data_IF_398765150323
#
_entry.id   IF_398765150323
#
_cell.length_a   1.000
_cell.length_b   1.000
_cell.length_c   1.000
_cell.angle_alpha   90.00
_cell.angle_beta   90.00
_cell.angle_gamma   90.00
#
_symmetry.space_group_name_H-M   'P 1'
#
loop_
_entity.id
_entity.type
_entity.pdbx_description
1 polymer ?
#
# COMPACT_ATOMS: atom_id res chain seq x y z
N UNK A 1 -9.04 1.32 -6.83
CA UNK A 1 -7.71 -0.06 -7.04
C UNK A 1 -7.44 -1.09 -6.36
N UNK A 2 -7.09 -2.41 -7.23
CA UNK A 2 -6.82 -3.70 -6.35
C UNK A 2 -5.57 -3.84 -6.69
N UNK A 3 -4.49 -4.53 -5.50
CA UNK A 3 -3.39 -4.25 -5.90
C UNK A 3 -2.54 -5.96 -5.85
N UNK A 4 -1.90 -6.64 -5.89
CA UNK A 4 -0.83 -7.37 -5.27
C UNK A 4 -0.24 -6.81 -4.06
N UNK A 5 0.41 -7.22 -3.22
CA UNK A 5 1.04 -7.03 -1.76
C UNK A 5 2.61 -6.64 -2.32
N UNK A 6 2.97 -6.50 -3.48
CA UNK A 6 4.37 -6.83 -4.50
C UNK A 6 4.36 -5.22 -4.79
N UNK A 7 2.97 -5.02 -4.87
CA UNK A 7 3.02 -3.38 -5.31
C UNK A 7 1.86 -3.51 -7.19
N UNK A 8 2.21 -4.59 -7.51
CA UNK A 8 1.40 -5.14 -9.10
C UNK A 8 -0.17 -4.58 -9.13
N UNK A 9 -0.42 -3.91 -10.04
CA UNK A 9 -2.17 -3.14 -9.95
C UNK A 9 -2.75 -4.45 -10.89
N UNK A 10 -3.64 -4.74 -10.02
CA UNK A 10 -4.83 -5.81 -10.80
C UNK A 10 -5.99 -5.18 -11.73
N UNK A 11 -6.70 -4.41 -10.83
CA UNK A 11 -8.14 -3.73 -11.41
C UNK A 11 -7.83 -2.52 -10.72
N UNK A 12 -8.55 -1.89 -11.50
CA UNK A 12 -8.34 -0.01 -11.53
C UNK A 12 -9.91 0.35 -12.12
N UNK A 13 -10.88 1.27 -10.80
CA UNK A 13 -11.71 1.85 -11.18
C UNK A 13 -12.02 3.12 -10.76
N UNK A 14 -12.67 4.10 -11.71
CA UNK A 14 -12.70 5.33 -11.99
C UNK A 14 -13.45 5.99 -11.08
N UNK A 15 -13.60 6.73 -10.05
CA UNK A 15 -14.62 7.18 -8.70
C UNK A 15 -15.18 8.08 -10.30
N UNK A 16 -16.71 8.46 -10.36
CA UNK A 16 -16.90 9.55 -11.18
C UNK A 16 -18.23 10.53 -10.39
N UNK A 17 -17.84 10.27 -9.19
CA UNK A 17 -19.06 11.73 -8.47
C UNK A 17 -20.33 10.61 -8.13
N UNK A 18 -20.96 11.79 -8.17
CA UNK A 18 -22.63 11.43 -8.15
C UNK A 18 -23.14 10.69 -9.33
N UNK A 19 -22.63 10.81 -10.29
CA UNK A 19 -23.17 9.87 -11.77
C UNK A 19 -22.68 8.43 -11.54
N UNK A 20 -21.72 8.21 -10.15
CA UNK A 20 -21.46 6.23 -9.87
C UNK A 20 -22.32 5.92 -10.05
N UNK A 21 -22.87 4.92 -10.75
CA UNK A 21 -23.40 3.42 -10.47
C UNK A 21 -23.64 2.60 -9.16
N UNK A 22 -22.81 2.90 -8.65
CA UNK A 22 -22.18 2.52 -7.21
C UNK A 22 -22.49 3.43 -6.34
N UNK A 23 -22.95 4.73 -6.72
CA UNK A 23 -23.13 5.40 -5.54
C UNK A 23 -24.28 4.65 -4.51
N UNK A 24 -24.43 6.00 -3.43
CA UNK A 24 -25.74 5.52 -2.49
C UNK A 24 -25.26 4.59 -1.64
N UNK A 25 -26.67 4.00 -0.96
CA UNK A 25 -26.24 3.09 0.76
C UNK A 25 -25.27 1.91 0.08
N UNK A 26 -23.91 1.03 0.85
CA UNK A 26 -23.00 0.32 0.60
C UNK A 26 -22.31 0.48 -0.18
N UNK A 27 -22.34 2.08 -0.68
CA UNK A 27 -20.91 2.29 -2.29
C UNK A 27 -19.55 1.87 -1.80
N UNK A 28 -19.09 1.76 -0.90
CA UNK A 28 -17.96 0.79 -0.48
C UNK A 28 -17.77 -0.43 -0.71
N UNK A 29 -18.95 -1.48 -0.38
CA UNK A 29 -19.54 -2.95 -0.35
C UNK A 29 -19.46 -3.18 -2.16
N UNK A 30 -19.85 -2.12 -2.50
CA UNK A 30 -20.01 -2.42 -4.26
C UNK A 30 -18.71 -2.21 -4.63
N UNK A 31 -17.83 -1.03 -4.30
CA UNK A 31 -16.76 -1.11 -4.89
C UNK A 31 -15.69 -2.07 -4.63
N UNK A 32 -16.26 -2.71 -3.66
CA UNK A 32 -14.98 -3.87 -3.10
C UNK A 32 -15.65 -5.42 -4.30
N UNK A 33 -17.18 -5.26 -4.25
CA UNK A 33 -17.48 -6.19 -5.20
C UNK A 33 -17.13 -6.40 -6.53
N UNK A 34 -17.19 -4.91 -7.43
CA UNK A 34 -16.68 -4.97 -8.45
C UNK A 34 -15.41 -5.31 -8.75
N UNK A 35 -14.31 -4.47 -7.96
CA UNK A 35 -12.74 -4.93 -8.00
C UNK A 35 -12.75 -6.27 -7.98
N UNK A 36 -13.30 -6.77 -6.82
CA UNK A 36 -12.94 -8.65 -6.95
C UNK A 36 -13.77 -9.21 -7.74
N UNK A 37 -14.54 -8.83 -8.75
CA UNK A 37 -16.05 -9.56 -9.50
C UNK A 37 -15.30 -10.73 -10.40
N UNK A 38 -13.98 -10.97 -10.60
CA UNK A 38 -13.28 -11.60 -11.60
C UNK A 38 -12.21 -12.70 -10.67
N UNK A 39 -12.05 -12.31 -9.50
CA UNK A 39 -11.19 -13.33 -8.38
C UNK A 39 -11.90 -13.49 -7.30
N UNK A 40 -13.17 -13.10 -7.18
CA UNK A 40 -13.98 -14.34 -6.08
C UNK A 40 -14.42 -15.77 -6.56
N UNK A 41 -14.48 -16.46 -5.39
CA UNK A 41 -14.82 -18.02 -4.95
C UNK A 41 -13.64 -18.77 -5.54
N UNK A 42 -12.12 -18.16 -5.59
CA UNK A 42 -11.03 -18.63 -5.04
C UNK A 42 -10.09 -19.15 -4.28
N UNK A 43 -10.81 -18.73 -2.81
CA UNK A 43 -10.02 -18.91 -1.72
C UNK A 43 -8.69 -17.40 -1.07
N UNK A 44 -9.10 -16.64 -2.07
CA UNK A 44 -8.29 -15.47 -1.94
C UNK A 44 -8.37 -14.34 -0.55
N UNK A 45 -7.22 -13.92 0.21
CA UNK A 45 -7.37 -13.09 1.27
C UNK A 45 -7.62 -11.35 0.59
N UNK A 46 -8.39 -11.06 1.23
CA UNK A 46 -8.16 -9.28 0.56
C UNK A 46 -8.34 -8.70 1.91
N UNK A 47 -7.63 -7.93 1.60
CA UNK A 47 -6.84 -6.86 3.14
C UNK A 47 -7.28 -5.17 2.32
N UNK A 48 -7.91 -4.78 3.05
CA UNK A 48 -8.63 -3.20 2.63
C UNK A 48 -8.31 -2.54 4.62
N UNK A 49 -8.71 -1.16 4.29
CA UNK A 49 -8.84 -0.19 4.96
C UNK A 49 -10.09 -0.11 5.64
N UNK A 50 -9.97 0.62 6.56
CA UNK A 50 -11.49 0.71 7.52
C UNK A 50 -12.37 1.42 6.53
N UNK A 51 -12.63 2.38 6.26
CA UNK A 51 -13.33 2.49 4.81
C UNK A 51 -13.92 1.84 4.58
N UNK A 52 -13.44 0.46 3.89
CA UNK A 52 -14.54 -0.72 3.26
C UNK A 52 -14.70 -1.37 4.24
N UNK A 53 -14.31 -2.12 5.08
CA UNK A 53 -14.46 -2.93 6.04
C UNK A 53 -15.65 -2.93 6.79
N UNK A 54 -16.81 -3.78 6.78
CA UNK A 54 -17.82 -4.26 7.64
C UNK A 54 -18.26 -5.44 8.02
N UNK A 55 -19.14 -5.42 8.59
CA UNK A 55 -19.61 -7.16 8.84
C UNK A 55 -20.21 -7.71 7.80
N UNK A 56 -21.61 -6.69 7.28
CA UNK A 56 -22.09 -7.24 6.20
C UNK A 56 -21.27 -8.00 4.92
N UNK A 57 -20.48 -6.73 4.71
CA UNK A 57 -19.14 -6.96 3.52
C UNK A 57 -18.42 -8.24 3.51
N UNK A 58 -18.31 -8.63 4.81
CA UNK A 58 -17.50 -9.68 5.18
C UNK A 58 -18.08 -10.76 5.14
N UNK A 59 -19.09 -11.04 5.21
CA UNK A 59 -20.09 -12.08 5.03
C UNK A 59 -20.87 -12.17 3.21
N UNK A 60 -20.85 -11.43 3.35
CA UNK A 60 -20.54 -10.82 1.92
C UNK A 60 -19.85 -12.19 1.26
N UNK A 61 -18.02 -11.71 1.23
CA UNK A 61 -17.56 -12.35 0.89
C UNK A 61 -16.96 -13.55 1.48
N UNK A 62 -17.41 -14.21 2.21
CA UNK A 62 -17.08 -15.43 3.02
C UNK A 62 -18.57 -16.19 1.85
N UNK A 63 -19.56 -16.08 1.74
CA UNK A 63 -20.54 -16.40 0.88
C UNK A 63 -19.66 -16.90 -0.64
N UNK A 64 -19.01 -15.88 -0.82
CA UNK A 64 -18.06 -15.89 -2.19
C UNK A 64 -17.01 -16.92 -1.93
N UNK A 65 -16.25 -17.33 -0.96
CA UNK A 65 -15.05 -17.99 -0.77
C UNK A 65 -13.99 -16.95 -0.66
N UNK A 66 -13.92 -15.81 -0.46
CA UNK A 66 -13.32 -14.78 -0.16
C UNK A 66 -12.90 -14.47 0.99
N UNK A 67 -11.78 -14.48 1.76
CA UNK A 67 -11.40 -14.12 2.93
C UNK A 67 -11.02 -12.29 2.93
N UNK A 68 -11.22 -11.67 4.08
CA UNK A 68 -11.11 -10.43 4.29
C UNK A 68 -10.36 -10.07 5.86
N UNK A 69 -9.17 -9.38 5.85
CA UNK A 69 -8.58 -8.97 6.99
C UNK A 69 -8.79 -7.41 6.86
N UNK A 70 -8.77 -6.33 8.11
CA UNK A 70 -8.02 -5.32 8.40
C UNK A 70 -8.76 -4.64 9.46
N UNK A 71 -8.49 -3.13 9.39
CA UNK A 71 -8.91 -2.16 10.36
C UNK A 71 -10.46 -2.14 10.11
N UNK A 72 -11.35 -1.54 11.33
CA UNK A 72 -12.54 -1.70 11.20
C UNK A 72 -12.31 -0.39 11.67
N UNK A 73 -13.47 0.66 11.24
CA UNK A 73 -13.87 1.81 12.15
C UNK A 73 -15.75 1.30 13.19
N UNK A 74 -15.45 1.99 15.00
CA UNK A 74 -15.89 1.84 16.04
C UNK A 74 -17.89 2.26 15.21
N UNK A 75 -18.24 3.03 14.49
CA UNK A 75 -19.25 3.21 14.18
C UNK A 75 -19.63 2.75 12.92
N UNK A 76 -19.34 1.41 12.62
CA UNK A 76 -19.60 0.67 11.49
C UNK A 76 -21.12 0.05 12.22
N UNK A 77 -22.39 -0.23 11.47
CA UNK A 77 -23.32 -1.06 11.92
C UNK A 77 -22.91 -2.32 11.59
N UNK A 78 -23.99 -3.25 12.69
CA UNK A 78 -23.17 -4.53 13.41
C UNK A 78 -21.81 -4.96 14.19
N UNK A 79 -21.24 -4.20 14.77
CA UNK A 79 -20.04 -4.38 14.86
C UNK A 79 -20.50 -4.23 16.88
N UNK A 80 -20.26 -5.88 17.54
CA UNK A 80 -20.24 -6.13 18.89
C UNK A 80 -19.83 -4.73 20.07
N UNK A 81 -21.00 -4.30 20.65
CA UNK A 81 -20.87 -2.99 21.25
C UNK A 81 -20.22 -3.91 22.23
N UNK A 82 -20.06 -4.80 23.06
CA UNK A 82 -18.93 -5.31 23.86
C UNK A 82 -18.21 -5.14 24.14
N UNK A 83 -17.33 -5.93 22.62
CA UNK A 83 -16.20 -5.46 22.04
C UNK A 83 -15.64 -3.91 22.01
N UNK A 84 -16.69 -3.25 21.09
CA UNK A 84 -16.20 -1.83 20.98
C UNK A 84 -15.96 -0.79 22.20
N UNK A 85 -16.95 -1.12 23.11
CA UNK A 85 -16.97 -0.41 24.57
C UNK A 85 -15.67 -1.05 25.28
N UNK A 86 -15.62 -2.06 25.38
CA UNK A 86 -14.25 -2.40 26.06
C UNK A 86 -12.96 -1.43 26.62
N UNK A 87 -12.98 -1.25 27.54
CA UNK A 87 -11.49 -0.75 28.14
C UNK A 87 -10.46 -1.80 28.56
N UNK A 88 -9.62 -1.69 27.35
CA UNK A 88 -8.26 -2.13 27.83
C UNK A 88 -7.03 -1.73 28.53
N UNK A 89 -6.17 -2.32 28.86
CA UNK A 89 -4.76 -2.13 29.26
C UNK A 89 -3.90 -1.99 27.75
N UNK A 90 -2.84 -1.50 27.97
CA UNK A 90 -1.59 -1.45 26.91
C UNK A 90 -1.74 -2.88 26.65
N UNK A 91 -1.87 -3.65 25.35
CA UNK A 91 -1.10 -4.85 24.72
C UNK A 91 -2.16 -5.73 25.05
N UNK A 92 -3.16 -5.06 25.55
CA UNK A 92 -4.84 -6.18 25.81
C UNK A 92 -5.73 -6.63 24.25
N UNK A 93 -5.82 -7.45 24.19
CA UNK A 93 -7.06 -7.60 23.45
C UNK A 93 -8.44 -8.49 23.50
N UNK A 94 -9.16 -8.44 23.02
CA UNK A 94 -10.79 -8.78 23.54
C UNK A 94 -11.39 -8.95 22.02
N UNK A 95 -11.70 -10.00 21.45
CA UNK A 95 -12.67 -10.52 20.28
C UNK A 95 -13.69 -11.38 20.26
N UNK A 96 -14.49 -11.21 19.41
CA UNK A 96 -16.08 -11.92 19.56
C UNK A 96 -16.16 -12.35 17.44
N UNK A 97 -16.66 -13.55 18.04
CA UNK A 97 -16.43 -14.70 16.79
C UNK A 97 -18.11 -14.56 16.40
N UNK A 98 -18.45 -14.59 15.50
CA UNK A 98 -19.85 -15.22 14.63
C UNK A 98 -20.19 -14.98 13.12
N UNK A 99 -20.44 -16.39 12.79
CA UNK A 99 -20.59 -16.59 11.41
C UNK A 99 -19.27 -16.87 11.08
N UNK A 100 -18.25 -17.10 11.46
CA UNK A 100 -16.93 -17.06 10.47
C UNK A 100 -16.17 -15.86 10.37
N UNK A 101 -16.49 -14.83 11.38
CA UNK A 101 -16.59 -13.61 11.09
C UNK A 101 -15.86 -12.99 12.87
N UNK A 102 -14.47 -12.76 13.02
CA UNK A 102 -14.35 -12.18 14.10
C UNK A 102 -13.96 -10.63 13.98
N UNK A 103 -14.30 -10.29 14.97
CA UNK A 103 -14.01 -8.62 14.82
C UNK A 103 -12.88 -8.35 16.39
N UNK A 104 -12.04 -7.97 16.90
CA UNK A 104 -11.30 -7.88 17.89
C UNK A 104 -11.33 -6.12 17.64
N UNK A 105 -10.83 -6.05 19.62
CA UNK A 105 -10.40 -4.88 19.52
C UNK A 105 -8.79 -4.67 20.18
N UNK A 106 -7.61 -4.09 20.43
CA UNK A 106 -6.49 -4.36 20.45
C UNK A 106 -5.82 -2.77 21.09
N UNK A 107 -5.51 -3.00 21.77
CA UNK A 107 -4.89 -1.49 22.69
C UNK A 107 -3.41 -1.43 22.18
N UNK A 108 -2.89 -0.84 21.14
CA UNK A 108 -1.40 -0.52 21.62
C UNK A 108 -1.12 1.02 22.43
N UNK A 109 -0.84 2.23 21.63
CA UNK A 109 -0.71 3.46 21.95
C UNK A 109 -2.39 4.05 21.78
N UNK A 110 -2.80 3.35 20.91
CA UNK A 110 -4.67 3.99 20.68
C UNK A 110 -5.27 2.34 20.62
N UNK A 111 -6.64 2.51 21.04
CA UNK A 111 -7.62 1.00 21.07
C UNK A 111 -7.91 1.13 18.80
N UNK A 112 -7.45 -0.21 18.09
CA UNK A 112 -7.64 -0.56 17.02
C UNK A 112 -8.69 -1.76 16.92
N UNK A 113 -9.50 -1.41 16.76
CA UNK A 113 -10.70 -2.11 15.60
C UNK A 113 -10.41 -2.75 14.34
N UNK A 114 -10.45 -4.09 14.13
CA UNK A 114 -9.90 -4.72 13.11
C UNK A 114 -11.03 -5.89 12.99
N UNK A 115 -11.74 -6.95 11.82
CA UNK A 115 -12.35 -7.51 11.39
C UNK A 115 -11.12 -8.77 10.46
N UNK A 116 -11.63 -9.86 10.93
CA UNK A 116 -11.04 -11.03 9.54
C UNK A 116 -12.09 -11.87 9.59
N UNK A 117 -12.16 -12.65 8.57
CA UNK A 117 -12.70 -13.88 8.64
C UNK A 117 -11.64 -14.97 8.43
N UNK A 118 -10.02 -15.09 8.20
CA UNK A 118 -9.30 -15.93 8.23
C UNK A 118 -8.51 -16.27 9.37
N UNK A 119 -7.82 -15.01 10.40
CA UNK A 119 -7.18 -15.33 11.47
C UNK A 119 -7.96 -15.03 12.57
N UNK A 120 -7.73 -16.58 13.68
CA UNK A 120 -7.96 -16.33 15.01
C UNK A 120 -7.30 -14.78 15.62
N UNK A 121 -7.82 -14.63 16.71
CA UNK A 121 -7.42 -13.48 17.79
C UNK A 121 -6.17 -13.95 18.65
N UNK A 122 -4.96 -14.49 17.96
CA UNK A 122 -3.91 -14.86 18.72
C UNK A 122 -2.91 -13.94 18.68
N UNK A 123 -2.47 -13.41 19.64
CA UNK A 123 -1.67 -12.74 19.86
C UNK A 123 0.13 -13.33 19.83
N UNK A 124 0.62 -12.49 18.50
CA UNK A 124 1.97 -13.25 18.08
C UNK A 124 2.85 -12.00 18.53
N UNK A 125 4.10 -13.00 18.75
CA UNK A 125 5.62 -12.26 18.90
C UNK A 125 6.07 -11.93 17.72
N UNK A 126 6.59 -10.85 17.00
CA UNK A 126 7.17 -10.32 16.05
C UNK A 126 8.50 -9.20 16.20
N UNK A 127 9.54 -9.57 15.57
CA UNK A 127 10.55 -8.50 15.56
C UNK A 127 10.09 -6.98 14.75
N UNK A 128 10.78 -6.15 14.80
CA UNK A 128 10.22 -4.82 14.16
C UNK A 128 11.16 -4.48 12.95
N UNK A 129 11.33 -3.77 12.10
CA UNK A 129 12.68 -3.75 11.38
C UNK A 129 14.04 -2.91 12.61
N UNK A 130 13.16 -2.35 13.73
CA UNK A 130 14.11 -1.88 14.53
C UNK A 130 14.74 -2.69 15.76
N UNK A 131 14.93 -3.96 15.19
CA UNK A 131 15.25 -5.18 15.92
C UNK A 131 14.16 -5.23 17.52
N UNK A 132 13.48 -4.19 17.67
CA UNK A 132 12.83 -4.57 19.13
C UNK A 132 11.01 -5.32 18.72
N UNK A 133 11.48 -6.49 19.82
CA UNK A 133 10.41 -7.29 20.26
C UNK A 133 9.24 -6.74 21.10
N UNK A 134 7.97 -7.08 19.59
CA UNK A 134 6.83 -6.58 20.23
C UNK A 134 5.72 -7.28 20.08
N UNK A 135 4.70 -7.92 20.91
CA UNK A 135 3.75 -8.44 20.55
C UNK A 135 2.19 -7.37 20.13
N UNK A 136 1.68 -8.32 18.93
CA UNK A 136 0.29 -7.72 18.37
C UNK A 136 -0.60 -8.94 17.81
N UNK A 137 -2.08 -8.79 17.68
CA UNK A 137 -2.90 -9.40 17.31
C UNK A 137 -2.00 -10.33 15.71
N UNK A 138 -2.61 -11.39 15.82
CA UNK A 138 -2.19 -12.26 14.11
C UNK A 138 -2.73 -11.64 12.70
N UNK A 139 -3.99 -11.20 12.87
CA UNK A 139 -4.87 -10.20 12.15
C UNK A 139 -4.10 -9.14 11.63
N UNK A 140 -3.90 -8.56 12.46
CA UNK A 140 -3.32 -7.31 11.84
C UNK A 140 -1.78 -7.12 11.79
N UNK A 141 -0.92 -8.20 12.03
CA UNK A 141 -0.06 -8.78 11.96
C UNK A 141 0.32 -8.50 10.52
N UNK A 142 -0.90 -9.66 9.77
CA UNK A 142 -1.01 -9.77 8.34
C UNK A 142 -1.03 -8.52 7.67
N UNK A 143 -2.09 -8.19 7.81
CA UNK A 143 -2.78 -6.43 7.57
C UNK A 143 -1.30 -5.58 7.09
N UNK A 144 -0.98 -5.39 8.33
CA UNK A 144 0.26 -4.80 7.80
C UNK A 144 1.74 -5.11 6.86
N UNK A 145 1.87 -6.40 6.62
CA UNK A 145 2.28 -7.19 6.33
C UNK A 145 1.70 -6.83 4.56
N UNK A 146 0.34 -6.85 4.15
CA UNK A 146 0.15 -6.94 3.05
C UNK A 146 -0.54 -5.53 2.51
N UNK A 147 -1.15 -4.90 3.20
CA UNK A 147 -1.41 -3.40 2.78
C UNK A 147 -0.61 -2.54 2.09
N UNK A 148 0.69 -3.11 1.88
CA UNK A 148 0.90 -1.95 1.37
C UNK A 148 0.96 -1.84 -0.20
N UNK A 149 0.60 -2.51 -0.99
CA UNK A 149 0.35 -2.51 -2.15
C UNK A 149 0.28 -1.22 -3.38
N UNK A 150 -1.10 -0.61 -2.69
CA UNK A 150 -1.37 0.55 -3.74
C UNK A 150 -0.11 1.45 -2.76
N UNK A 151 -0.10 1.61 -1.46
CA UNK A 151 1.01 2.92 -0.99
C UNK A 151 2.29 2.69 -1.89
N UNK A 152 3.03 1.10 -2.09
CA UNK A 152 4.14 1.17 -3.08
C UNK A 152 4.02 2.46 -4.75
N UNK A 153 2.79 1.85 -5.15
CA UNK A 153 2.51 2.12 -6.66
C UNK A 153 2.33 3.89 -6.45
N UNK A 154 1.50 3.82 -5.66
CA UNK A 154 1.70 5.44 -5.85
C UNK A 154 3.21 6.30 -5.36
N UNK A 155 4.19 5.44 -4.59
CA UNK A 155 5.51 5.68 -4.28
C UNK A 155 6.28 5.65 -5.53
N UNK A 156 5.90 4.43 -6.19
CA UNK A 156 6.56 4.62 -7.97
C UNK A 156 6.20 5.32 -8.55
N UNK A 157 4.93 6.32 -9.09
CA UNK A 157 4.83 7.31 -9.49
C UNK A 157 5.29 8.48 -8.97
N UNK A 158 5.15 8.38 -7.69
CA UNK A 158 5.79 9.91 -6.92
C UNK A 158 7.23 10.58 -7.47
N UNK A 159 8.02 9.38 -8.11
CA UNK A 159 9.10 9.59 -8.26
C UNK A 159 9.41 9.73 -9.58
N UNK A 160 8.90 9.90 -10.76
CA UNK A 160 8.86 10.38 -11.44
C UNK A 160 7.78 11.02 -12.55
N UNK A 161 6.98 12.16 -11.90
CA UNK A 161 6.07 12.43 -12.14
C UNK A 161 5.65 12.76 -13.70
N UNK A 162 4.87 12.19 -14.48
CA UNK A 162 4.41 12.69 -15.89
C UNK A 162 3.30 13.85 -16.14
N UNK A 163 2.72 13.77 -15.10
CA UNK A 163 1.41 14.64 -15.14
C UNK A 163 1.97 16.47 -15.68
N UNK A 164 1.24 16.97 -16.32
CA UNK A 164 1.58 18.14 -16.78
C UNK A 164 0.36 19.42 -16.03
N UNK A 165 0.06 20.52 -16.07
CA UNK A 165 -1.06 21.71 -16.27
C UNK A 165 -1.73 21.21 -17.16
N UNK A 166 -2.79 21.06 -16.89
CA UNK A 166 -4.04 20.61 -17.85
C UNK A 166 -5.37 21.50 -17.63
N UNK A 167 -5.71 22.00 -18.44
CA UNK A 167 -7.45 22.05 -18.32
C UNK A 167 -8.57 20.80 -18.27
N UNK A 168 -8.05 20.02 -19.52
CA UNK A 168 -8.50 18.59 -19.56
C UNK A 168 -8.55 17.08 -18.69
N UNK A 169 -9.06 17.81 -17.88
CA UNK A 169 -8.88 16.31 -16.90
C UNK A 169 -8.93 14.77 -17.42
N UNK A 170 -9.14 14.82 -18.29
CA UNK A 170 -9.28 12.91 -18.68
C UNK A 170 -7.92 12.46 -19.57
N UNK A 171 -7.22 14.16 -19.96
CA UNK A 171 -5.68 13.73 -20.04
C UNK A 171 -4.91 13.18 -19.05
N UNK A 172 -5.24 13.76 -17.90
CA UNK A 172 -4.66 13.01 -16.47
C UNK A 172 -4.45 12.03 -16.28
N UNK A 173 -5.89 11.38 -16.88
CA UNK A 173 -6.24 10.27 -16.22
C UNK A 173 -5.41 9.13 -17.44
N UNK A 174 -5.54 9.59 -18.97
CA UNK A 174 -4.85 9.13 -19.54
C UNK A 174 -3.04 8.75 -19.25
N UNK A 175 -2.59 9.50 -19.06
CA UNK A 175 -1.37 9.76 -18.52
C UNK A 175 -1.13 9.05 -17.64
N UNK A 176 -2.26 8.87 -16.24
CA UNK A 176 -1.72 8.31 -15.14
C UNK A 176 -2.08 7.20 -15.00
N UNK A 177 -2.93 6.48 -16.43
CA UNK A 177 -2.63 5.09 -16.64
C UNK A 177 -1.44 4.57 -17.13
N UNK A 178 -0.94 4.93 -18.11
CA UNK A 178 0.37 4.66 -18.98
C UNK A 178 1.44 4.73 -17.95
N UNK A 179 1.65 5.50 -17.02
CA UNK A 179 2.08 5.15 -15.89
C UNK A 179 1.98 3.93 -14.76
N UNK A 180 0.96 3.79 -14.92
CA UNK A 180 0.51 2.68 -14.12
C UNK A 180 1.15 1.07 -14.93
N UNK A 181 0.54 1.27 -16.06
CA UNK A 181 1.12 0.46 -17.14
C UNK A 181 2.47 -0.13 -17.48
N UNK A 182 3.39 1.21 -17.31
CA UNK A 182 4.65 0.79 -17.06
C UNK A 182 5.01 0.75 -15.84
N UNK A 183 4.76 0.75 -14.84
CA UNK A 183 4.79 0.10 -13.52
C UNK A 183 5.08 -1.00 -13.11
N UNK A 184 3.37 -1.48 -13.49
CA UNK A 184 3.40 -2.79 -13.49
C UNK A 184 4.56 -3.38 -14.93
N UNK A 185 4.77 -3.52 -15.97
CA UNK A 185 5.63 -3.92 -16.76
C UNK A 185 6.82 -4.07 -16.24
N UNK A 186 7.24 -2.96 -15.83
CA UNK A 186 8.79 -2.81 -14.74
C UNK A 186 8.93 -4.01 -13.67
N UNK A 187 7.64 -4.27 -13.19
CA UNK A 187 7.32 -5.47 -11.71
C UNK A 187 7.39 -7.12 -12.74
N UNK A 188 6.61 -6.54 -13.87
CA UNK A 188 6.61 -7.88 -14.58
C UNK A 188 8.10 -8.67 -14.97
N UNK A 189 9.03 -7.18 -15.48
CA UNK A 189 10.06 -7.56 -16.36
C UNK A 189 11.05 -8.16 -15.38
N UNK A 190 11.08 -7.07 -13.75
CA UNK A 190 12.00 -7.49 -12.65
C UNK A 190 11.90 -8.87 -12.51
N UNK A 191 10.84 -9.57 -12.51
CA UNK A 191 10.27 -10.76 -11.64
C UNK A 191 10.62 -12.08 -13.05
N UNK A 192 10.23 -12.42 -14.13
CA UNK A 192 10.48 -12.99 -15.30
C UNK A 192 11.64 -12.83 -16.10
N UNK A 193 12.61 -11.97 -15.97
CA UNK A 193 13.42 -11.94 -17.37
C UNK A 193 14.54 -12.58 -16.68
N UNK A 194 14.75 -12.75 -15.43
CA UNK A 194 16.45 -13.19 -14.97
C UNK A 194 17.41 -11.53 -14.68
N UNK A 195 17.05 -10.52 -15.22
CA UNK A 195 17.69 -9.38 -15.17
C UNK A 195 16.98 -8.20 -14.00
N UNK A 196 17.49 -7.72 -13.64
CA UNK A 196 16.80 -6.92 -12.63
C UNK A 196 17.51 -4.98 -12.81
N UNK A 197 16.47 -4.46 -13.51
CA UNK A 197 16.42 -2.97 -13.95
C UNK A 197 16.03 -2.08 -12.57
N UNK A 198 17.13 -1.26 -12.44
CA UNK A 198 15.73 0.02 -11.44
C UNK A 198 14.78 0.73 -12.58
N UNK A 199 13.97 1.69 -12.00
CA UNK A 199 12.80 1.81 -12.78
C UNK A 199 13.39 3.00 -13.73
N UNK A 200 14.78 4.07 -13.12
CA UNK A 200 15.05 4.52 -13.71
C UNK A 200 15.36 3.93 -15.32
N UNK A 201 16.55 2.72 -15.14
CA UNK A 201 16.99 2.06 -16.59
C UNK A 201 15.95 1.31 -17.14
N UNK A 202 14.81 0.94 -16.87
CA UNK A 202 14.26 0.29 -17.62
C UNK A 202 12.69 1.27 -18.51
N UNK A 203 12.58 2.65 -17.91
CA UNK A 203 12.36 3.68 -18.63
C UNK A 203 12.88 3.97 -19.71
N UNK A 204 14.20 4.17 -19.77
CA UNK A 204 15.65 4.42 -20.64
C UNK A 204 15.26 3.53 -21.78
N UNK A 205 15.27 1.53 -21.95
CA UNK A 205 14.78 0.80 -22.25
C UNK A 205 13.72 1.06 -23.51
N UNK A 206 12.53 1.74 -22.20
CA UNK A 206 11.22 1.54 -23.25
C UNK A 206 11.08 2.67 -23.99
N UNK A 207 11.33 3.98 -23.35
CA UNK A 207 11.99 5.26 -24.75
C UNK A 207 12.59 4.81 -26.19
N UNK A 208 14.17 3.89 -25.46
CA UNK A 208 14.84 3.26 -26.74
C UNK A 208 13.83 2.66 -27.53
N UNK A 209 13.30 1.45 -27.03
CA UNK A 209 12.49 1.13 -27.82
C UNK A 209 11.04 1.45 -28.65
N UNK A 210 10.73 2.68 -27.98
CA UNK A 210 9.43 3.28 -28.83
C UNK A 210 10.40 4.23 -29.68
N UNK A 211 11.19 4.61 -29.61
CA UNK A 211 11.50 5.47 -30.48
C UNK A 211 12.72 5.10 -32.16
N UNK A 212 12.63 3.39 -31.80
CA UNK A 212 13.53 2.64 -32.83
C UNK A 212 14.43 3.17 -33.05
N UNK A 213 15.73 3.14 -32.48
CA UNK A 213 16.71 3.66 -32.46
C UNK A 213 17.59 3.36 -31.29
N UNK A 214 18.97 2.84 -31.74
CA UNK A 214 20.03 2.39 -30.96
C UNK A 214 20.55 3.74 -30.46
N UNK A 215 20.21 4.56 -29.00
CA UNK A 215 20.14 5.77 -28.17
C UNK A 215 22.04 5.38 -28.12
N UNK A 216 22.93 5.87 -28.33
CA UNK A 216 24.84 5.42 -28.20
C UNK A 216 24.20 5.94 -26.64
N UNK A 217 24.68 5.21 -25.70
CA UNK A 217 24.85 5.07 -24.42
C UNK A 217 25.23 7.13 -23.98
N UNK A 218 24.65 7.76 -23.60
CA UNK A 218 24.93 9.09 -23.47
C UNK A 218 26.41 8.98 -22.58
N UNK A 219 27.57 9.15 -22.82
CA UNK A 219 28.58 8.76 -22.32
C UNK A 219 28.69 9.86 -21.02
N UNK A 220 28.38 9.15 -19.89
CA UNK A 220 29.01 9.69 -18.36
C UNK A 220 29.90 10.23 -18.59
N UNK A 221 29.97 11.64 -18.92
CA UNK A 221 31.52 12.09 -18.24
C UNK A 221 31.83 12.05 -16.55
N UNK A 222 32.84 11.20 -16.24
CA UNK A 222 33.15 10.66 -15.46
C UNK A 222 34.12 12.38 -14.74
N UNK A 223 33.20 13.11 -13.99
CA UNK A 223 34.41 14.04 -13.99
C UNK A 223 35.05 13.52 -12.54
N UNK A 224 36.58 13.53 -12.72
CA UNK A 224 37.53 13.00 -12.03
C UNK A 224 37.33 13.75 -10.95
N UNK A 225 37.00 12.87 -9.50
CA UNK A 225 37.45 13.27 -8.13
C UNK A 225 38.55 13.86 -8.13
N UNK A 226 38.73 15.28 -8.26
CA UNK A 226 40.53 15.49 -7.83
C UNK A 226 40.17 15.17 -5.89
N UNK A 227 41.18 13.88 -5.98
CA UNK A 227 42.23 14.19 -5.06
C UNK A 227 42.74 15.16 -4.05
N UNK A 228 42.37 15.98 -3.59
CA UNK A 228 43.28 16.94 -3.18
C UNK A 228 43.65 16.20 -1.31
N UNK A 229 44.75 15.78 -1.83
CA UNK A 229 45.62 15.10 -0.74
C UNK A 229 45.93 15.97 0.05
N UNK A 230 45.63 15.76 1.42
CA UNK A 230 45.92 16.41 3.00
C UNK A 230 47.19 16.95 3.01
N UNK A 231 46.51 18.21 3.60
CA UNK A 231 47.58 18.72 4.63
C UNK A 231 47.14 20.02 5.35
N UNK A 232 46.86 18.93 6.42
CA UNK A 232 46.72 19.46 8.09
C UNK A 232 47.96 20.56 8.30
N UNK A 233 47.58 22.10 7.97
CA UNK A 233 48.50 22.91 9.06
C UNK A 233 47.67 23.70 9.99
N UNK A 234 47.76 23.45 11.06
CA UNK A 234 47.69 24.42 11.86
C UNK A 234 47.98 25.78 12.26
N UNK A 235 46.82 26.06 12.73
CA UNK A 235 46.80 27.96 13.09
C UNK A 235 45.82 28.06 13.78
N UNK A 236 45.38 27.77 15.41
CA UNK A 236 46.01 28.58 16.49
C UNK A 236 45.09 29.80 16.05
N UNK A 237 44.63 30.00 17.90
CA UNK A 237 43.45 30.78 18.38
C UNK A 237 43.67 32.30 17.74
N UNK A 238 42.22 32.81 17.91
CA UNK A 238 42.39 34.36 18.46
C UNK A 238 40.38 34.34 18.46
N UNK A 239 39.95 34.80 19.31
CA UNK A 239 38.87 35.19 20.13
C UNK A 239 39.05 36.92 19.13
N UNK A 240 37.75 37.25 18.81
CA UNK A 240 37.53 38.68 18.67
C UNK A 240 35.80 38.66 18.81
N UNK A 241 35.11 39.08 19.79
CA UNK A 241 34.06 39.40 20.13
C UNK A 241 34.01 40.98 19.17
N UNK A 242 32.64 41.37 19.18
CA UNK A 242 32.14 42.88 18.79
C UNK A 242 31.20 43.05 17.16
N UNK A 243 30.24 43.32 16.47
CA UNK A 243 29.17 44.79 18.14
C UNK A 243 27.58 43.80 17.69
#
# INVERSE_FOLDING_TARGET
>A
MLTEPSGTVLEVEVYTGAMDSKGGKGHASKVVMKLLQHKLNSGHSVYMDNYYNSCTLARELLDNQTFCTGTLRADRKGNPKDVVATKLPKGGTKAKYSNGIMIGKWKDKRDVLYISTEFPNTMVTFTNKRAKKKVKPLPILNYNKFMSGVDRQDQMMAYYPCSRKTLRWYKKLAIHFFQLILVNSHYIFNEYSGKRLTFYDYRLEVIRGLLGASLSKPKVKKNKCCTRSSTYKNCGNQRKRRN
#
